data_IF_991796096125
#
_entry.id   IF_991796096125
#
_cell.length_a   1.000
_cell.length_b   1.000
_cell.length_c   1.000
_cell.angle_alpha   90.00
_cell.angle_beta   90.00
_cell.angle_gamma   90.00
#
_symmetry.space_group_name_H-M   'P 1'
#
loop_
_entity.id
_entity.type
_entity.pdbx_description
1 polymer ?
#
# COMPACT_ATOMS: atom_id res chain seq x y z
N UNK A 1 27.89 56.01 20.43
CA UNK A 1 26.77 55.00 21.00
C UNK A 1 26.08 54.16 19.71
N UNK A 2 26.98 53.10 19.22
CA UNK A 2 27.08 51.82 18.20
C UNK A 2 26.14 51.37 18.48
N UNK A 3 24.71 51.35 17.89
CA UNK A 3 23.47 50.19 18.19
C UNK A 3 23.96 48.43 17.44
N UNK A 4 24.71 48.06 17.66
CA UNK A 4 24.46 46.47 17.33
C UNK A 4 23.44 45.47 16.95
N UNK A 5 22.75 45.72 16.27
CA UNK A 5 21.49 44.52 15.78
C UNK A 5 22.19 43.06 15.45
N UNK A 6 21.84 42.40 16.38
CA UNK A 6 22.62 40.90 16.26
C UNK A 6 21.33 40.16 15.43
N UNK A 7 21.52 40.19 14.21
CA UNK A 7 20.42 39.31 13.36
C UNK A 7 21.05 37.97 13.88
N UNK A 8 19.89 37.43 14.50
CA UNK A 8 19.97 36.02 14.89
C UNK A 8 19.36 35.37 13.99
N UNK A 9 19.95 34.26 12.46
CA UNK A 9 19.41 33.36 11.63
C UNK A 9 18.99 32.15 12.39
N UNK A 10 17.55 32.71 12.48
CA UNK A 10 16.51 31.27 12.86
C UNK A 10 16.60 30.03 11.66
N UNK A 11 17.23 29.46 12.17
CA UNK A 11 17.87 28.26 11.04
C UNK A 11 16.01 27.48 11.30
N UNK A 12 15.32 27.73 10.17
CA UNK A 12 13.71 26.64 10.33
C UNK A 12 14.66 25.38 9.54
N UNK A 13 14.86 24.53 10.82
CA UNK A 13 15.46 23.06 10.07
C UNK A 13 13.96 22.57 9.99
N UNK A 14 13.35 22.09 8.81
CA UNK A 14 12.42 21.80 8.57
C UNK A 14 12.54 20.52 8.22
N UNK A 15 12.14 19.92 9.87
CA UNK A 15 11.71 18.16 9.53
C UNK A 15 10.94 17.74 8.84
N UNK A 16 11.82 16.97 7.70
CA UNK A 16 11.25 16.07 6.68
C UNK A 16 10.68 15.14 7.38
N UNK A 17 9.26 15.10 8.24
CA UNK A 17 8.65 13.71 8.09
C UNK A 17 8.49 12.86 7.00
N UNK A 18 9.78 12.08 6.96
CA UNK A 18 9.26 10.91 5.66
C UNK A 18 8.45 10.08 6.36
N UNK A 19 7.27 10.27 5.97
CA UNK A 19 6.05 8.68 6.49
C UNK A 19 7.15 7.33 5.47
N UNK A 20 7.12 6.50 7.25
CA UNK A 20 7.78 5.04 6.77
C UNK A 20 6.54 3.94 7.19
N UNK A 21 6.57 2.90 6.94
CA UNK A 21 5.79 2.00 7.00
C UNK A 21 6.20 1.35 8.53
N UNK A 22 5.15 1.48 9.12
CA UNK A 22 5.55 0.85 10.77
C UNK A 22 6.53 -0.32 11.01
N UNK A 23 7.58 0.06 11.82
CA UNK A 23 8.68 -0.99 12.26
C UNK A 23 7.87 -1.61 13.43
N UNK A 24 7.43 -2.07 13.75
CA UNK A 24 6.20 -3.49 14.32
C UNK A 24 6.29 -5.07 13.73
N UNK A 25 6.43 -5.97 14.62
CA UNK A 25 6.49 -7.01 14.15
C UNK A 25 4.71 -7.18 13.97
N UNK A 26 4.89 -8.56 12.24
CA UNK A 26 3.29 -8.61 12.02
C UNK A 26 3.74 -10.59 12.95
N UNK A 27 3.24 -10.84 13.99
CA UNK A 27 3.00 -11.89 14.44
C UNK A 27 1.09 -12.64 14.53
N UNK A 28 1.45 -13.60 14.57
CA UNK A 28 -0.08 -14.54 14.62
C UNK A 28 -1.27 -13.52 15.38
N UNK A 29 -2.18 -13.20 14.67
CA UNK A 29 -3.40 -12.95 15.55
C UNK A 29 -2.76 -11.27 16.00
N UNK A 30 -2.31 -10.54 15.42
CA UNK A 30 -2.06 -8.73 15.33
C UNK A 30 -2.65 -8.38 14.38
N UNK A 31 -3.30 -7.46 14.86
CA UNK A 31 -4.24 -6.53 13.99
C UNK A 31 -3.99 -5.06 13.46
N UNK A 32 -4.26 -4.89 12.09
CA UNK A 32 -3.78 -3.22 11.59
C UNK A 32 -5.11 -2.54 11.01
N UNK A 33 -5.80 -1.71 12.07
CA UNK A 33 -7.06 -1.60 11.80
C UNK A 33 -7.89 -1.91 12.66
N UNK A 34 -9.32 -2.38 12.13
CA UNK A 34 -10.55 -2.98 12.83
C UNK A 34 -10.40 -4.63 12.67
N UNK A 35 -10.88 -4.73 13.96
CA UNK A 35 -11.11 -6.73 14.09
C UNK A 35 -11.56 -7.10 13.06
N UNK A 36 -10.91 -8.20 12.20
CA UNK A 36 -11.88 -8.83 11.66
C UNK A 36 -12.02 -10.26 12.05
N UNK A 37 -12.59 -10.93 11.94
CA UNK A 37 -12.96 -12.13 12.58
C UNK A 37 -12.82 -13.41 10.91
N UNK A 38 -11.97 -14.66 10.77
CA UNK A 38 -11.52 -15.21 9.80
C UNK A 38 -12.72 -15.79 9.24
N UNK A 39 -14.31 -15.64 10.27
CA UNK A 39 -15.48 -16.42 9.54
C UNK A 39 -16.23 -15.49 8.56
N UNK A 40 -16.90 -16.80 7.80
CA UNK A 40 -16.98 -16.01 6.04
C UNK A 40 -15.89 -15.02 5.01
N UNK A 41 -14.56 -15.67 5.87
CA UNK A 41 -13.78 -15.30 4.57
C UNK A 41 -13.26 -16.20 3.16
N UNK A 42 -13.71 -15.59 2.25
CA UNK A 42 -13.24 -16.15 1.02
C UNK A 42 -11.60 -15.91 0.33
N UNK A 43 -11.08 -16.82 -0.18
CA UNK A 43 -9.78 -17.00 -0.62
C UNK A 43 -10.00 -15.77 -1.78
N UNK A 44 -8.56 -15.24 -1.76
CA UNK A 44 -8.57 -13.98 -3.42
C UNK A 44 -8.71 -14.42 -4.36
N UNK A 45 -8.50 -15.83 -4.56
CA UNK A 45 -8.63 -16.61 -6.03
C UNK A 45 -9.96 -16.93 -6.31
N UNK A 46 -10.72 -16.87 -5.27
CA UNK A 46 -12.20 -17.27 -5.51
C UNK A 46 -13.11 -15.72 -5.59
N UNK A 47 -12.91 -14.88 -4.88
CA UNK A 47 -13.27 -13.81 -5.11
C UNK A 47 -12.64 -12.99 -6.92
N UNK A 48 -11.89 -13.04 -7.49
CA UNK A 48 -11.47 -12.70 -8.57
C UNK A 48 -12.02 -13.48 -9.83
N UNK A 49 -12.49 -15.12 -9.42
CA UNK A 49 -13.35 -15.70 -10.32
C UNK A 49 -14.89 -14.84 -10.34
N UNK A 50 -14.93 -14.20 -9.10
CA UNK A 50 -16.57 -14.27 -8.92
C UNK A 50 -16.55 -12.23 -9.31
N UNK A 51 -15.60 -11.89 -9.52
CA UNK A 51 -15.17 -10.34 -9.65
C UNK A 51 -14.90 -9.99 -11.34
N UNK A 52 -16.04 -10.36 -12.25
CA UNK A 52 -15.63 -10.09 -13.42
C UNK A 52 -16.30 -9.28 -14.64
N UNK A 53 -16.97 -8.17 -13.67
CA UNK A 53 -17.75 -7.17 -14.57
C UNK A 53 -17.53 -5.76 -14.00
N UNK A 54 -16.38 -5.15 -14.90
CA UNK A 54 -16.18 -3.44 -15.07
C UNK A 54 -17.06 -2.69 -14.09
N UNK A 55 -16.68 -2.11 -13.22
CA UNK A 55 -17.29 -1.36 -11.94
C UNK A 55 -17.85 -2.31 -10.77
N UNK A 56 -17.97 -3.15 -11.15
CA UNK A 56 -18.46 -4.22 -10.09
C UNK A 56 -17.86 -3.94 -9.00
N UNK A 57 -18.32 -3.75 -7.46
CA UNK A 57 -18.11 -3.68 -6.45
C UNK A 57 -18.86 -4.46 -5.45
N UNK A 58 -18.58 -4.93 -4.32
CA UNK A 58 -18.77 -6.12 -3.22
C UNK A 58 -17.92 -5.90 -2.16
N UNK A 59 -18.95 -5.63 -1.00
CA UNK A 59 -18.09 -6.03 0.03
C UNK A 59 -17.45 -7.42 0.62
N UNK A 60 -16.79 -8.13 0.73
CA UNK A 60 -16.04 -8.88 1.38
C UNK A 60 -14.94 -8.99 2.31
N UNK A 61 -14.57 -10.68 2.65
CA UNK A 61 -13.85 -10.65 3.75
C UNK A 61 -12.70 -11.59 2.79
N UNK A 62 -11.47 -11.33 2.86
CA UNK A 62 -10.51 -12.27 1.68
C UNK A 62 -9.38 -12.45 2.51
N UNK A 63 -9.24 -14.00 2.52
CA UNK A 63 -8.17 -14.83 3.24
C UNK A 63 -6.80 -14.86 2.05
N UNK A 64 -5.89 -14.80 2.54
CA UNK A 64 -4.71 -14.76 1.46
C UNK A 64 -3.02 -14.51 1.50
N UNK A 65 -2.57 -14.94 1.09
CA UNK A 65 -0.99 -14.15 1.30
C UNK A 65 -0.60 -13.46 0.57
N UNK A 66 0.26 -12.79 1.68
CA UNK A 66 0.61 -11.18 0.97
C UNK A 66 1.84 -11.54 0.11
N UNK A 67 2.17 -10.75 -0.80
CA UNK A 67 3.40 -10.80 -1.65
C UNK A 67 4.03 -9.49 -1.74
N UNK A 68 3.60 -8.67 -1.30
CA UNK A 68 4.04 -7.23 -1.63
C UNK A 68 3.20 -6.31 -0.48
N UNK A 69 3.93 -5.14 0.02
CA UNK A 69 3.76 -4.37 1.21
C UNK A 69 4.18 -3.18 0.68
N UNK A 70 3.69 -2.06 0.00
CA UNK A 70 4.34 -0.65 -0.06
C UNK A 70 5.36 -0.21 0.70
N UNK A 71 6.61 0.25 0.21
CA UNK A 71 7.82 0.28 1.01
C UNK A 71 8.32 1.85 1.66
N UNK A 72 7.30 2.87 1.08
CA UNK A 72 7.25 4.26 1.35
C UNK A 72 6.59 3.97 2.58
N UNK A 73 5.30 3.76 2.47
CA UNK A 73 4.37 4.24 4.00
C UNK A 73 3.67 3.01 4.74
N UNK A 74 3.26 1.77 3.96
CA UNK A 74 2.42 0.75 4.14
C UNK A 74 1.18 0.93 4.09
N UNK A 75 0.86 1.71 2.90
CA UNK A 75 -0.45 1.88 2.90
C UNK A 75 -1.26 1.22 1.97
N UNK A 76 -0.80 0.38 1.24
CA UNK A 76 -1.20 -0.47 0.10
C UNK A 76 -0.31 -2.41 0.77
N UNK A 77 -1.31 -3.56 0.03
CA UNK A 77 -0.31 -4.89 -0.43
C UNK A 77 -1.10 -5.03 -1.44
N UNK A 78 -0.26 -6.04 -1.54
CA UNK A 78 -0.30 -6.98 -2.86
C UNK A 78 -0.90 -8.59 -2.09
N UNK A 79 -1.90 -9.33 -2.22
CA UNK A 79 -2.59 -10.53 -2.20
C UNK A 79 -1.84 -11.38 -3.07
N UNK A 80 -1.97 -12.56 -3.19
CA UNK A 80 -1.57 -13.60 -4.39
C UNK A 80 -2.97 -14.31 -4.77
N UNK A 81 -2.82 -14.70 -6.07
CA UNK A 81 -4.05 -14.89 -6.55
C UNK A 81 -3.45 -16.21 -7.83
N UNK A 82 -3.97 -17.02 -7.96
CA UNK A 82 -3.52 -18.03 -9.16
C UNK A 82 -2.96 -17.19 -10.25
N UNK A 83 -3.57 -15.58 -10.64
CA UNK A 83 -3.48 -15.28 -11.71
C UNK A 83 -2.81 -13.97 -11.44
N UNK A 84 -1.69 -13.87 -10.81
CA UNK A 84 -1.20 -12.44 -10.35
C UNK A 84 -1.51 -12.10 -9.14
N UNK A 85 -1.40 -10.74 -8.92
CA UNK A 85 -1.77 -10.46 -7.35
C UNK A 85 -2.95 -8.90 -7.65
N UNK A 86 -3.76 -9.36 -6.51
CA UNK A 86 -4.86 -8.37 -5.93
C UNK A 86 -4.15 -7.54 -5.29
N UNK A 87 -4.44 -6.06 -5.70
CA UNK A 87 -4.21 -4.37 -4.67
C UNK A 87 -5.41 -4.66 -3.79
N UNK A 88 -4.72 -4.23 -2.41
CA UNK A 88 -5.63 -4.07 -1.19
C UNK A 88 -4.62 -2.78 -1.32
N UNK A 89 -5.82 -1.29 -0.83
CA UNK A 89 -5.43 -0.24 -0.17
C UNK A 89 -6.11 -0.02 0.76
N UNK A 90 -5.40 0.62 1.75
CA UNK A 90 -5.84 1.17 2.83
C UNK A 90 -6.85 1.96 3.10
N UNK A 91 -8.31 1.92 3.62
CA UNK A 91 -9.27 2.89 2.72
C UNK A 91 -8.78 4.26 3.55
N UNK A 92 -9.02 5.73 2.86
CA UNK A 92 -8.17 6.95 3.72
C UNK A 92 -6.95 6.82 4.72
N UNK A 93 -5.98 6.17 4.32
CA UNK A 93 -5.04 6.11 5.00
C UNK A 93 -5.10 5.32 6.26
N UNK A 94 -6.05 5.36 6.96
CA UNK A 94 -6.82 5.16 8.05
C UNK A 94 -6.03 4.20 9.15
N UNK A 95 -4.84 3.12 8.34
CA UNK A 95 -3.68 2.66 8.82
C UNK A 95 -2.77 2.30 8.20
N UNK A 96 -1.95 1.79 8.52
CA UNK A 96 -0.38 1.85 8.02
C UNK A 96 -0.42 0.07 8.03
N UNK A 97 0.29 -0.42 7.47
CA UNK A 97 0.73 -2.28 7.85
C UNK A 97 2.46 -2.15 7.66
N UNK A 98 3.01 -2.63 8.36
CA UNK A 98 4.94 -3.42 8.55
C UNK A 98 5.04 -4.04 7.16
N UNK A 99 6.08 -3.75 6.80
CA UNK A 99 6.91 -4.73 5.47
C UNK A 99 7.28 -6.21 6.24
N UNK A 100 6.54 -6.52 7.81
CA UNK A 100 6.78 -7.44 8.09
C UNK A 100 5.83 -8.49 7.81
N UNK A 101 4.67 -7.70 7.19
CA UNK A 101 3.08 -8.47 6.73
C UNK A 101 3.59 -9.29 5.36
N UNK A 102 4.64 -9.16 4.85
CA UNK A 102 5.55 -9.76 3.23
C UNK A 102 5.82 -11.02 3.50
N UNK A 103 4.58 -12.02 3.11
CA UNK A 103 5.04 -13.55 3.27
C UNK A 103 3.86 -14.04 3.80
N UNK A 104 3.12 -13.45 4.80
CA UNK A 104 2.29 -13.43 5.94
C UNK A 104 0.87 -13.56 4.98
N UNK A 105 -0.21 -14.46 5.64
CA UNK A 105 -1.44 -14.87 5.38
C UNK A 105 -2.06 -14.05 6.28
N UNK A 106 -3.04 -13.59 5.61
CA UNK A 106 -3.90 -12.35 6.20
C UNK A 106 -5.05 -12.57 6.09
N UNK A 107 -6.26 -12.13 6.77
CA UNK A 107 -7.66 -11.95 6.43
C UNK A 107 -8.02 -10.40 6.58
N UNK A 108 -8.35 -9.78 5.25
CA UNK A 108 -8.62 -8.55 5.00
C UNK A 108 -10.28 -8.36 5.07
N UNK A 109 -10.94 -7.46 5.09
CA UNK A 109 -12.48 -6.83 5.07
C UNK A 109 -12.25 -5.51 4.30
N UNK A 110 -13.24 -5.25 3.22
CA UNK A 110 -13.46 -4.11 2.76
C UNK A 110 -14.69 -4.24 1.72
N UNK A 111 -14.57 -3.05 0.53
CA UNK A 111 -14.82 -3.10 -0.54
C UNK A 111 -14.05 -3.59 -1.77
N UNK A 112 -14.11 -5.06 -2.39
CA UNK A 112 -13.78 -5.53 -3.55
C UNK A 112 -14.47 -4.28 -4.84
N UNK A 113 -13.46 -3.77 -5.58
CA UNK A 113 -14.06 -3.12 -7.36
C UNK A 113 -13.00 -3.94 -8.06
N UNK A 114 -13.69 -4.80 -9.16
CA UNK A 114 -13.28 -5.11 -10.62
C UNK A 114 -13.20 -3.55 -11.55
N UNK A 115 -12.18 -3.90 -12.14
CA UNK A 115 -12.07 -2.07 -13.30
C UNK A 115 -10.84 -2.98 -14.40
N UNK A 116 -11.55 -2.87 -15.24
CA UNK A 116 -10.61 -2.89 -16.40
C UNK A 116 -10.07 -2.15 -16.68
N UNK A 117 -8.45 -2.37 -16.94
CA UNK A 117 -7.77 -0.72 -17.87
C UNK A 117 -7.33 -1.32 -19.20
N UNK A 118 -7.44 -0.81 -20.20
CA UNK A 118 -6.59 -1.11 -21.59
C UNK A 118 -5.04 -0.93 -21.42
N UNK A 119 -4.74 -1.15 -22.13
CA UNK A 119 -3.83 -1.75 -22.84
C UNK A 119 -2.72 -0.59 -23.11
N UNK A 120 -3.54 0.42 -23.10
CA UNK A 120 -3.04 1.82 -23.63
C UNK A 120 -2.86 3.03 -21.64
N UNK A 121 -3.64 2.59 -20.83
CA UNK A 121 -3.70 3.20 -19.48
C UNK A 121 -2.19 2.07 -19.16
N UNK A 122 -1.96 0.77 -19.26
CA UNK A 122 -1.33 0.49 -18.52
C UNK A 122 0.27 0.46 -19.25
N UNK A 123 0.04 0.78 -20.43
CA UNK A 123 1.75 1.49 -20.77
C UNK A 123 1.61 3.08 -20.47
N UNK A 124 0.68 3.60 -19.95
CA UNK A 124 0.45 4.94 -19.38
C UNK A 124 1.81 5.12 -18.22
N UNK A 125 1.39 4.30 -17.16
CA UNK A 125 0.95 3.82 -16.31
C UNK A 125 2.95 3.16 -15.87
N UNK A 126 2.81 2.46 -16.70
CA UNK A 126 4.30 1.90 -16.80
C UNK A 126 5.68 2.92 -17.26
N UNK A 127 4.92 4.25 -18.15
CA UNK A 127 6.32 5.07 -18.40
C UNK A 127 6.08 5.67 -17.04
N UNK A 128 4.84 6.07 -16.56
CA UNK A 128 4.84 7.17 -15.62
C UNK A 128 5.71 6.28 -14.21
N UNK A 129 5.37 4.85 -13.97
CA UNK A 129 6.91 4.13 -13.35
C UNK A 129 8.06 4.55 -13.34
N UNK A 130 8.02 4.28 -14.75
CA UNK A 130 9.74 4.52 -15.82
C UNK A 130 10.17 5.85 -14.90
N UNK A 131 9.23 6.91 -15.48
CA UNK A 131 9.87 7.90 -15.34
C UNK A 131 9.92 8.43 -13.37
N UNK A 132 9.53 7.50 -12.97
CA UNK A 132 9.97 7.87 -11.27
C UNK A 132 11.12 6.80 -11.10
N UNK A 133 11.10 5.93 -11.63
CA UNK A 133 12.49 5.45 -11.30
C UNK A 133 13.35 6.00 -11.94
N UNK A 134 13.74 6.72 -13.09
CA UNK A 134 14.61 7.11 -13.86
C UNK A 134 15.08 8.85 -12.66
N UNK A 135 14.29 8.96 -11.87
CA UNK A 135 14.65 10.42 -11.17
C UNK A 135 14.95 9.85 -9.79
N UNK A 136 14.87 8.57 -9.46
CA UNK A 136 15.60 7.71 -7.99
C UNK A 136 16.71 6.44 -8.55
N UNK A 137 17.14 6.07 -9.69
CA UNK A 137 18.30 5.02 -9.90
C UNK A 137 18.99 6.06 -11.14
N UNK A 138 19.57 6.59 -10.78
CA UNK A 138 20.92 6.88 -11.29
C UNK A 138 22.30 6.02 -10.69
N UNK A 139 22.47 4.98 -11.50
CA UNK A 139 23.79 4.20 -10.61
C UNK A 139 22.90 2.93 -10.28
N UNK A 140 22.67 1.69 -10.42
CA UNK A 140 23.32 0.26 -10.09
C UNK A 140 24.21 -0.70 -11.27
N UNK A 141 25.00 0.03 -11.96
CA UNK A 141 26.02 -0.93 -12.48
C UNK A 141 26.59 -1.35 -11.78
#
# INVERSE_FOLDING_TARGET
>A
MKKIIILIPVLFFAFVLMAQPPNVPADKGTVFGEKVSESGAITADLLAENLTTDGQSKEVKVIGKVVEVCKAEGCWIRMETKNGSMLIKMKDHSFLVPLALDDKTIVTEGVATFKETSVAQLRHFAEDAGKCRSKGIASAN
#
